data_IF_355738151060
#
_entry.id   IF_355738151060
#
_cell.length_a   1.000
_cell.length_b   1.000
_cell.length_c   1.000
_cell.angle_alpha   90.00
_cell.angle_beta   90.00
_cell.angle_gamma   90.00
#
_symmetry.space_group_name_H-M   'P 1'
#
loop_
_entity.id
_entity.type
_entity.pdbx_description
1 polymer ?
#
# COMPACT_ATOMS: atom_id res chain seq x y z
N UNK A 1 19.50 9.43 3.48
CA UNK A 1 20.62 8.77 3.14
C UNK A 1 20.51 8.10 1.70
N UNK A 2 21.44 8.22 1.53
CA UNK A 2 21.73 7.33 0.18
C UNK A 2 22.03 5.82 0.36
N UNK A 3 20.68 5.01 0.61
CA UNK A 3 21.28 3.19 0.24
C UNK A 3 21.96 2.66 -1.28
N UNK A 4 22.81 2.08 -1.12
CA UNK A 4 23.35 2.14 -2.44
C UNK A 4 23.13 0.54 -2.81
N UNK A 5 23.05 -0.76 -1.24
CA UNK A 5 22.51 -1.48 -1.77
C UNK A 5 20.97 -1.67 -0.66
N UNK A 6 19.89 -1.47 -1.22
CA UNK A 6 18.54 -1.92 -0.12
C UNK A 6 18.78 -3.41 0.24
N UNK A 7 18.74 -4.36 0.12
CA UNK A 7 18.72 -5.62 0.18
C UNK A 7 19.60 -5.88 1.47
N UNK A 8 20.79 -5.40 1.43
CA UNK A 8 21.20 -5.53 3.15
C UNK A 8 21.02 -5.13 4.36
N UNK A 9 19.93 -4.07 3.93
CA UNK A 9 19.11 -4.22 5.29
C UNK A 9 18.19 -5.23 5.40
N UNK A 10 17.50 -5.91 4.85
CA UNK A 10 16.78 -6.97 5.07
C UNK A 10 17.24 -7.66 6.64
N UNK A 11 16.36 -7.78 7.26
CA UNK A 11 16.28 -8.77 9.05
C UNK A 11 17.18 -7.61 9.93
N UNK A 12 17.95 -6.64 9.77
CA UNK A 12 18.66 -5.74 10.35
C UNK A 12 16.93 -4.88 11.05
N UNK A 13 17.75 -4.80 12.57
CA UNK A 13 16.64 -4.22 13.70
C UNK A 13 16.65 -2.71 13.43
N UNK A 14 15.47 -2.09 13.81
CA UNK A 14 15.43 -1.13 13.21
C UNK A 14 14.62 -0.06 14.69
N UNK A 15 15.48 1.18 15.17
CA UNK A 15 15.32 1.91 16.41
C UNK A 15 15.03 3.08 15.94
N UNK A 16 14.32 3.71 16.67
CA UNK A 16 13.70 5.26 16.13
C UNK A 16 14.63 6.15 16.86
N UNK A 17 14.67 7.38 16.71
CA UNK A 17 15.36 7.94 16.71
C UNK A 17 15.62 8.57 18.52
N UNK A 18 14.94 8.19 19.33
CA UNK A 18 15.19 7.88 20.24
C UNK A 18 16.10 6.75 20.77
N UNK A 19 16.33 5.79 19.97
CA UNK A 19 16.95 4.17 20.27
C UNK A 19 15.83 2.74 20.57
N UNK A 20 14.37 3.64 20.56
CA UNK A 20 13.46 2.50 20.55
C UNK A 20 12.98 1.48 19.86
N UNK A 21 13.25 0.38 20.15
CA UNK A 21 13.13 -0.51 19.14
C UNK A 21 11.77 -0.42 18.21
N UNK A 22 11.76 -0.69 16.56
CA UNK A 22 10.24 -0.60 16.17
C UNK A 22 9.98 -2.09 15.55
N UNK A 23 10.66 -3.01 15.16
CA UNK A 23 11.00 -3.61 14.69
C UNK A 23 11.90 -4.22 13.65
N UNK A 24 11.94 -5.12 12.60
CA UNK A 24 12.67 -5.44 11.86
C UNK A 24 12.43 -5.37 10.35
N UNK A 25 13.87 -5.11 9.29
CA UNK A 25 12.98 -4.63 7.89
C UNK A 25 13.19 -6.08 7.57
N UNK A 26 12.14 -6.24 6.69
CA UNK A 26 11.29 -7.85 6.25
C UNK A 26 11.56 -7.35 3.96
N UNK A 27 11.54 -6.41 3.82
CA UNK A 27 11.34 -5.91 2.49
C UNK A 27 11.65 -4.80 1.88
N UNK A 28 12.07 -4.51 0.53
CA UNK A 28 12.14 -3.17 0.34
C UNK A 28 11.32 -2.98 -1.03
N UNK A 29 10.88 -1.89 -1.34
CA UNK A 29 10.08 -1.60 -2.60
C UNK A 29 10.20 -0.26 -2.77
N UNK A 30 10.20 -0.04 -4.29
CA UNK A 30 10.07 1.63 -5.17
C UNK A 30 8.40 2.43 -4.74
N UNK A 31 8.29 3.19 -4.31
CA UNK A 31 6.81 3.87 -4.47
C UNK A 31 7.09 4.93 -5.42
N UNK A 32 6.04 5.33 -6.17
CA UNK A 32 5.77 6.07 -6.74
C UNK A 32 4.72 7.47 -6.09
N UNK A 33 4.35 7.33 -5.17
CA UNK A 33 3.69 8.22 -4.36
C UNK A 33 4.40 9.90 -4.45
N UNK A 34 3.39 10.45 -5.33
CA UNK A 34 4.32 12.22 -5.65
C UNK A 34 4.57 12.48 -4.02
N UNK A 35 4.31 12.21 -3.11
CA UNK A 35 4.48 12.77 -1.76
C UNK A 35 6.01 12.30 -1.08
N UNK A 36 6.23 10.72 -1.37
CA UNK A 36 6.96 10.14 -0.82
C UNK A 36 7.47 8.94 -2.08
N UNK A 37 8.22 10.09 -2.74
CA UNK A 37 9.28 9.14 -4.34
C UNK A 37 9.99 8.55 -3.83
N UNK A 38 10.00 7.32 -4.12
CA UNK A 38 11.87 6.50 -4.36
C UNK A 38 11.51 4.86 -3.38
N UNK A 39 12.51 4.40 -2.23
CA UNK A 39 12.34 3.41 -1.67
C UNK A 39 11.95 3.54 -0.28
N UNK A 40 10.86 2.45 0.19
CA UNK A 40 10.21 2.11 1.47
C UNK A 40 11.51 0.89 1.71
N UNK A 41 11.45 0.91 2.78
CA UNK A 41 11.52 -0.50 3.98
C UNK A 41 10.02 -0.87 4.37
N UNK A 42 9.93 -1.93 4.48
CA UNK A 42 8.59 -2.45 4.87
C UNK A 42 9.47 -3.25 6.35
N UNK A 43 9.05 -2.91 8.03
CA UNK A 43 9.23 -3.22 8.68
C UNK A 43 8.35 -4.17 9.17
N UNK A 44 8.81 -5.38 9.97
CA UNK A 44 7.92 -6.05 10.63
C UNK A 44 7.97 -5.68 11.94
N UNK A 45 7.04 -5.10 12.15
CA UNK A 45 7.01 -4.56 14.01
C UNK A 45 6.93 -5.58 14.70
N UNK A 46 7.76 -5.05 15.73
CA UNK A 46 8.04 -6.32 16.86
C UNK A 46 6.65 -6.07 17.97
N UNK A 47 6.18 -6.63 18.78
CA UNK A 47 5.29 -6.80 20.05
C UNK A 47 4.77 -5.57 20.50
N UNK A 48 5.56 -4.54 20.83
CA UNK A 48 5.08 -3.41 21.49
C UNK A 48 4.40 -2.32 20.36
N UNK A 49 5.19 -2.16 19.31
CA UNK A 49 4.92 -1.17 18.27
C UNK A 49 3.59 -1.81 17.81
N UNK A 50 3.50 -3.25 17.04
CA UNK A 50 1.99 -3.79 16.62
C UNK A 50 0.84 -3.40 18.00
N UNK A 51 1.06 -3.45 18.81
CA UNK A 51 0.38 -3.27 19.51
C UNK A 51 -0.36 -2.29 20.31
N UNK A 52 0.57 -1.17 20.31
CA UNK A 52 0.74 0.53 20.51
C UNK A 52 0.14 1.05 19.60
N UNK A 53 0.23 0.60 18.69
CA UNK A 53 -0.09 1.93 17.43
C UNK A 53 -0.29 1.45 16.26
N UNK A 54 -0.21 -0.16 15.94
CA UNK A 54 -1.84 -0.77 14.82
C UNK A 54 -2.61 -1.94 15.38
N UNK A 55 -3.22 -2.06 16.64
CA UNK A 55 -3.49 -3.24 17.23
C UNK A 55 -3.76 -4.58 17.47
N UNK A 56 -2.22 -4.51 16.43
CA UNK A 56 -1.71 -5.85 16.01
C UNK A 56 -2.44 -6.48 14.95
N UNK A 57 -3.06 -5.66 13.72
CA UNK A 57 -3.47 -6.06 12.19
C UNK A 57 -2.39 -6.40 11.58
N UNK A 58 -1.31 -5.28 11.28
CA UNK A 58 -0.67 -4.83 10.63
C UNK A 58 0.48 -5.60 10.30
N UNK A 59 0.97 -6.67 9.40
CA UNK A 59 2.40 -7.67 9.19
C UNK A 59 3.35 -6.84 8.91
N UNK A 60 3.46 -5.52 7.31
CA UNK A 60 4.30 -4.55 7.50
C UNK A 60 3.71 -3.74 7.63
N UNK A 61 5.12 -2.87 8.53
CA UNK A 61 4.84 -1.33 8.06
C UNK A 61 5.42 -0.25 7.23
N UNK A 62 5.65 0.91 6.84
CA UNK A 62 6.14 1.50 5.71
C UNK A 62 7.11 2.33 6.51
N UNK A 63 8.58 2.71 5.80
CA UNK A 63 9.73 3.82 6.65
C UNK A 63 9.88 3.95 5.05
N UNK A 64 9.59 5.19 5.12
CA UNK A 64 10.59 6.06 3.96
C UNK A 64 11.79 6.15 4.16
N UNK A 65 12.63 5.74 2.58
CA UNK A 65 14.39 5.94 2.63
C UNK A 65 15.09 7.17 3.94
N UNK A 66 14.16 8.44 3.40
CA UNK A 66 14.76 9.82 3.78
C UNK A 66 14.92 9.60 5.33
N UNK A 67 14.00 8.93 6.44
CA UNK A 67 14.44 9.01 7.55
C UNK A 67 15.06 7.84 7.89
N UNK A 68 15.97 7.28 7.20
CA UNK A 68 17.47 6.53 7.75
C UNK A 68 18.22 7.46 8.25
N UNK A 69 18.81 7.73 9.55
CA UNK A 69 20.15 8.39 10.18
C UNK A 69 21.03 7.66 9.96
N UNK A 70 21.31 6.42 10.76
CA UNK A 70 22.66 5.64 10.91
C UNK A 70 22.46 4.07 10.08
N UNK A 71 23.13 3.39 9.07
CA UNK A 71 23.20 2.00 9.41
C UNK A 71 24.09 1.16 9.84
N UNK A 72 24.15 0.61 10.60
CA UNK A 72 25.37 -0.64 11.13
C UNK A 72 24.50 -1.64 11.38
N UNK A 73 24.87 -2.46 12.00
CA UNK A 73 24.36 -3.57 12.96
C UNK A 73 22.83 -3.56 12.53
N UNK A 74 22.36 -2.51 13.30
CA UNK A 74 21.21 -1.89 13.57
C UNK A 74 21.07 -0.70 12.60
N UNK A 75 19.66 -0.48 12.24
CA UNK A 75 19.12 0.69 11.55
C UNK A 75 18.61 1.57 11.86
N UNK A 76 18.94 2.74 12.56
CA UNK A 76 18.32 3.81 12.95
C UNK A 76 17.76 5.40 12.21
N UNK A 77 16.83 5.25 12.97
CA UNK A 77 15.66 6.80 12.40
C UNK A 77 16.09 7.68 12.94
N UNK A 78 15.82 9.14 11.90
CA UNK A 78 15.98 10.06 12.61
C UNK A 78 14.19 10.98 12.64
N UNK A 79 13.50 10.17 13.24
CA UNK A 79 11.84 9.93 13.38
C UNK A 79 11.90 9.33 14.78
N UNK A 80 11.37 9.99 15.57
CA UNK A 80 10.71 9.28 17.36
C UNK A 80 9.53 8.60 16.68
N UNK A 81 9.15 7.67 17.92
CA UNK A 81 7.63 6.83 17.50
C UNK A 81 6.66 7.88 17.60
N UNK A 82 6.48 8.76 17.76
CA UNK A 82 5.49 10.14 17.96
C UNK A 82 5.11 10.56 16.39
N UNK A 83 6.49 10.52 15.72
CA UNK A 83 6.33 11.36 14.14
C UNK A 83 5.99 10.08 13.55
N UNK A 84 6.57 9.18 13.53
CA UNK A 84 6.19 8.09 12.74
C UNK A 84 5.24 7.29 13.05
N UNK A 85 4.50 7.75 13.68
CA UNK A 85 2.74 7.31 14.35
C UNK A 85 2.18 8.46 13.68
N UNK A 86 2.52 9.76 13.30
CA UNK A 86 1.71 10.61 12.66
C UNK A 86 1.71 10.04 10.93
N UNK A 87 3.48 9.86 10.87
CA UNK A 87 3.43 9.08 9.39
C UNK A 87 2.59 8.12 9.08
N UNK A 88 2.20 7.24 9.70
CA UNK A 88 1.72 5.66 9.80
C UNK A 88 0.18 6.22 9.70
N UNK A 89 -0.11 6.96 10.49
CA UNK A 89 -1.47 7.42 10.49
C UNK A 89 -2.00 7.99 9.11
N UNK A 90 -0.91 9.06 8.16
CA UNK A 90 -1.06 9.46 6.67
C UNK A 90 -1.50 8.26 5.79
N UNK A 91 -0.22 7.89 6.15
CA UNK A 91 0.26 6.93 4.71
C UNK A 91 -0.78 5.74 4.99
N UNK A 92 -0.49 4.93 5.64
CA UNK A 92 -1.66 3.90 5.88
C UNK A 92 -2.90 4.09 6.05
N UNK A 93 -3.61 5.00 6.97
CA UNK A 93 -5.19 5.50 6.39
C UNK A 93 -5.35 6.08 5.08
N UNK A 94 -5.04 6.48 4.60
CA UNK A 94 -4.80 7.27 3.61
C UNK A 94 -4.87 6.31 2.05
N UNK A 95 -4.21 5.52 2.36
CA UNK A 95 -4.32 4.08 1.42
C UNK A 95 -3.43 4.45 -0.29
N UNK A 96 -2.14 5.42 -0.12
CA UNK A 96 -1.28 6.25 -0.38
C UNK A 96 -0.13 4.85 -0.88
N UNK A 97 0.09 4.84 -2.11
CA UNK A 97 1.44 3.80 -2.63
C UNK A 97 2.40 3.05 -1.49
N UNK A 98 2.64 3.72 -0.28
CA UNK A 98 3.48 2.91 0.52
C UNK A 98 3.67 1.45 0.55
N UNK A 99 2.77 0.84 0.24
CA UNK A 99 2.69 -0.64 0.35
C UNK A 99 3.59 -1.19 -0.62
N UNK A 100 4.05 -2.75 -0.44
CA UNK A 100 4.27 -3.57 -1.49
C UNK A 100 3.00 -3.60 -2.83
N UNK A 101 3.39 -3.62 -3.69
CA UNK A 101 2.27 -4.03 -4.63
C UNK A 101 1.91 -5.37 -4.27
N UNK A 102 2.53 -6.11 -3.90
CA UNK A 102 2.28 -8.38 -4.05
C UNK A 102 1.56 -7.90 -2.44
N UNK A 103 1.44 -7.21 -1.63
CA UNK A 103 0.86 -7.27 -0.18
C UNK A 103 -0.79 -7.07 -0.45
N UNK A 104 -1.34 -6.44 -2.05
CA UNK A 104 -2.46 -5.99 -2.49
C UNK A 104 -2.99 -7.40 -3.15
N UNK A 105 -2.47 -7.99 -3.68
CA UNK A 105 -2.77 -9.38 -4.53
C UNK A 105 -3.39 -10.30 -3.41
N UNK A 106 -4.94 -11.03 -4.02
CA UNK A 106 -6.02 -11.89 -3.44
C UNK A 106 -6.46 -11.16 -2.15
N UNK A 107 -6.30 -9.74 -1.75
CA UNK A 107 -7.22 -9.30 -0.83
C UNK A 107 -8.10 -8.55 -1.96
N UNK A 108 -9.53 -9.05 -0.84
CA UNK A 108 -11.12 -8.53 -1.04
C UNK A 108 -10.85 -6.97 -1.50
N UNK A 109 -11.94 -6.43 -1.96
CA UNK A 109 -11.49 -4.91 -2.31
C UNK A 109 -13.37 -4.59 -2.14
N UNK A 110 -13.60 -3.60 -1.57
CA UNK A 110 -14.68 -2.77 -0.66
C UNK A 110 -14.47 -1.64 -1.26
N UNK A 111 -15.75 -0.95 -1.68
CA UNK A 111 -16.28 0.65 -1.73
C UNK A 111 -16.29 1.06 -0.40
N UNK A 112 -16.24 2.51 -0.72
CA UNK A 112 -16.52 3.67 0.96
C UNK A 112 -17.83 3.30 1.61
N UNK A 113 -18.75 2.17 1.44
CA UNK A 113 -19.85 1.87 1.33
C UNK A 113 -20.02 0.70 2.22
N UNK A 114 -18.48 -0.42 1.89
CA UNK A 114 -18.07 -1.55 2.42
C UNK A 114 -19.12 -2.64 1.47
N UNK A 115 -19.70 -2.46 0.32
CA UNK A 115 -19.77 -2.88 -0.41
C UNK A 115 -18.67 -3.84 -1.43
N UNK A 116 -18.83 -5.40 -1.37
CA UNK A 116 -18.14 -6.14 -2.00
C UNK A 116 -17.66 -5.86 -3.45
N UNK A 117 -16.37 -5.45 -4.00
CA UNK A 117 -15.94 -5.07 -5.31
C UNK A 117 -15.65 -6.32 -5.90
N UNK A 118 -14.49 -6.92 -5.40
CA UNK A 118 -13.83 -8.04 -6.00
C UNK A 118 -12.37 -8.53 -5.44
N UNK A 119 -11.73 -9.01 -6.21
CA UNK A 119 -10.02 -9.42 -5.45
C UNK A 119 -9.14 -8.88 -6.46
N UNK A 120 -8.09 -8.17 -5.73
CA UNK A 120 -7.10 -7.83 -6.67
C UNK A 120 -6.20 -9.00 -6.95
N UNK A 121 -5.94 -8.65 -8.53
CA UNK A 121 -5.22 -10.00 -8.68
C UNK A 121 -3.61 -9.58 -9.61
N UNK A 122 -3.43 -8.23 -9.70
CA UNK A 122 -2.16 -7.75 -10.11
C UNK A 122 -1.79 -6.64 -10.34
N UNK A 123 -0.43 -6.28 -10.05
CA UNK A 123 -0.33 -4.75 -10.43
C UNK A 123 -0.12 -4.22 -11.45
N UNK A 124 -0.50 -3.41 -12.65
CA UNK A 124 -0.18 -2.52 -13.68
C UNK A 124 0.52 -1.24 -13.35
N UNK A 125 2.40 -1.44 -13.80
CA UNK A 125 2.84 -0.23 -13.73
C UNK A 125 3.35 -0.11 -15.17
N UNK A 126 3.19 1.10 -15.96
CA UNK A 126 3.48 1.52 -17.32
C UNK A 126 3.85 2.97 -17.34
N UNK A 127 5.82 2.94 -18.28
CA UNK A 127 5.92 4.30 -17.75
C UNK A 127 4.93 5.60 -18.47
N UNK A 128 4.44 6.54 -17.50
CA UNK A 128 4.16 7.63 -18.27
C UNK A 128 2.34 7.42 -17.85
N UNK A 129 1.95 6.31 -17.63
CA UNK A 129 0.54 6.24 -16.99
C UNK A 129 0.07 6.27 -15.88
N UNK A 130 -1.16 6.26 -15.20
CA UNK A 130 -1.47 6.49 -13.35
C UNK A 130 -1.28 4.89 -12.99
N UNK A 131 -0.69 4.33 -12.30
CA UNK A 131 -0.84 2.98 -11.89
C UNK A 131 -2.09 2.13 -11.42
N UNK A 132 -2.29 1.14 -11.56
CA UNK A 132 -3.89 0.92 -11.35
C UNK A 132 -3.63 -0.68 -10.59
N UNK A 133 -4.37 -1.58 -9.83
CA UNK A 133 -4.47 -2.47 -9.66
C UNK A 133 -5.84 -3.27 -10.32
N UNK A 134 -5.38 -4.19 -10.99
CA UNK A 134 -5.92 -5.06 -12.00
C UNK A 134 -7.04 -5.93 -10.76
N UNK A 135 -8.54 -5.79 -10.98
CA UNK A 135 -9.36 -6.46 -10.13
C UNK A 135 -10.27 -7.31 -10.73
N UNK A 136 -10.56 -8.66 -10.48
CA UNK A 136 -11.45 -9.40 -10.94
C UNK A 136 -12.00 -8.84 -9.91
N UNK A 137 -13.00 -8.35 -10.94
CA UNK A 137 -15.06 -8.02 -10.39
C UNK A 137 -15.77 -9.31 -9.76
N UNK A 138 -16.79 -9.57 -8.40
CA UNK A 138 -17.30 -10.53 -8.15
C UNK A 138 -18.58 -10.34 -9.52
N UNK A 139 -18.47 -11.73 -9.25
CA UNK A 139 -20.12 -11.93 -10.72
C UNK A 139 -21.08 -11.41 -10.68
N UNK A 140 -21.42 -11.06 -9.49
CA UNK A 140 -22.82 -10.20 -9.20
C UNK A 140 -22.77 -9.02 -9.85
N UNK A 141 -21.49 -8.26 -9.55
CA UNK A 141 -21.52 -7.09 -9.90
C UNK A 141 -21.19 -7.01 -11.84
N UNK A 142 -20.42 -7.88 -12.05
CA UNK A 142 -19.73 -8.33 -13.16
C UNK A 142 -21.04 -8.01 -14.30
N UNK A 143 -21.99 -9.26 -13.97
CA UNK A 143 -23.31 -8.98 -14.44
C UNK A 143 -24.35 -8.47 -14.70
N UNK A 144 -24.24 -7.51 -13.79
CA UNK A 144 -25.10 -6.18 -13.65
C UNK A 144 -24.87 -5.24 -14.06
N UNK A 145 -23.39 -4.95 -14.50
CA UNK A 145 -22.47 -3.81 -14.94
C UNK A 145 -22.41 -4.51 -16.51
N UNK A 146 -22.56 -5.39 -16.83
CA UNK A 146 -21.88 -6.04 -18.14
C UNK A 146 -20.69 -6.19 -18.35
N UNK A 147 -19.72 -6.33 -17.54
CA UNK A 147 -18.25 -6.59 -17.96
C UNK A 147 -18.40 -8.17 -17.97
N UNK A 148 -17.38 -8.10 -19.35
CA UNK A 148 -16.96 -9.87 -19.48
C UNK A 148 -16.34 -10.09 -18.40
N UNK A 149 -16.42 -11.82 -18.12
CA UNK A 149 -15.81 -12.29 -17.25
C UNK A 149 -14.16 -12.68 -17.86
N UNK A 150 -13.43 -12.84 -16.54
CA UNK A 150 -12.51 -12.70 -16.78
C UNK A 150 -11.18 -11.52 -16.98
N UNK A 151 -12.17 -10.25 -16.96
CA UNK A 151 -11.68 -9.10 -17.66
C UNK A 151 -11.16 -7.82 -15.73
N UNK A 152 -10.22 -8.20 -16.02
CA UNK A 152 -9.44 -6.86 -15.04
C UNK A 152 -9.61 -5.70 -14.94
N UNK A 153 -10.50 -4.95 -14.19
CA UNK A 153 -10.90 -3.91 -13.72
C UNK A 153 -9.83 -3.09 -13.70
N UNK A 154 -9.58 -1.65 -13.98
CA UNK A 154 -8.40 -1.11 -13.28
C UNK A 154 -9.07 -0.67 -11.89
N UNK A 155 -7.82 -0.08 -10.26
CA UNK A 155 -8.15 0.60 -9.97
C UNK A 155 -7.20 1.79 -9.60
N UNK A 156 -7.29 2.54 -9.33
CA UNK A 156 -6.40 3.85 -9.24
C UNK A 156 -5.66 3.38 -8.24
N UNK A 157 -4.41 3.54 -7.58
CA UNK A 157 -3.97 3.44 -6.46
C UNK A 157 -4.75 4.48 -5.66
N UNK A 158 -5.12 5.76 -6.12
CA UNK A 158 -5.33 7.06 -5.51
C UNK A 158 -6.42 6.86 -5.04
N UNK A 159 -7.26 5.72 -4.89
CA UNK A 159 -8.90 5.56 -4.79
C UNK A 159 -8.78 4.43 -3.21
N UNK A 160 -7.69 3.98 -3.04
CA UNK A 160 -7.36 3.19 -1.74
C UNK A 160 -7.23 4.39 -0.40
N UNK A 161 -8.09 3.77 0.24
CA UNK A 161 -8.31 4.58 1.08
C UNK A 161 -7.72 3.87 2.80
N UNK A 162 -8.00 2.20 2.88
CA UNK A 162 -7.44 2.11 3.71
C UNK A 162 -7.23 0.32 3.64
N UNK A 163 -6.25 -0.25 3.77
CA UNK A 163 -5.13 -1.17 3.93
C UNK A 163 -5.64 -2.22 5.06
N UNK A 164 -6.17 -3.14 5.16
CA UNK A 164 -5.53 -4.62 6.03
C UNK A 164 -6.07 -6.09 5.31
N UNK A 165 -6.71 -6.61 6.15
CA UNK A 165 -7.00 -7.78 5.69
C UNK A 165 -7.51 -7.89 4.38
N UNK A 166 -8.43 -6.06 4.26
CA UNK A 166 -9.29 -5.98 2.77
C UNK A 166 -8.39 -4.76 2.51
N UNK A 167 -9.21 -4.39 1.12
CA UNK A 167 -8.96 -3.09 0.93
C UNK A 167 -10.24 -2.02 1.22
N UNK A 168 -10.01 -1.04 1.33
CA UNK A 168 -11.67 -0.01 1.45
C UNK A 168 -10.77 0.55 0.32
N UNK A 169 -11.81 1.48 -0.56
CA UNK A 169 -11.73 2.07 -1.37
C UNK A 169 -12.43 3.66 -0.53
N UNK A 170 -11.94 4.91 -1.03
CA UNK A 170 -12.87 6.24 -1.20
C UNK A 170 -13.96 6.31 -1.90
N UNK A 171 -14.23 5.80 -2.91
CA UNK A 171 -15.38 5.55 -3.57
C UNK A 171 -16.70 4.57 -3.57
N UNK A 172 -17.59 5.20 -4.03
CA UNK A 172 -18.62 4.15 -4.24
C UNK A 172 -18.71 3.54 -5.18
N UNK A 173 -19.56 2.48 -5.00
CA UNK A 173 -19.53 1.88 -6.35
C UNK A 173 -20.52 2.27 -7.46
N UNK A 174 -21.41 3.30 -7.77
CA UNK A 174 -21.43 4.27 -8.17
C UNK A 174 -20.55 5.32 -9.22
N UNK A 175 -19.70 5.83 -8.58
CA UNK A 175 -18.41 6.74 -8.61
C UNK A 175 -17.62 5.66 -9.76
N UNK A 176 -17.47 4.34 -8.80
CA UNK A 176 -15.97 3.68 -9.92
C UNK A 176 -16.92 2.83 -11.11
N UNK A 177 -18.32 2.50 -11.05
CA UNK A 177 -18.73 2.07 -12.14
C UNK A 177 -18.63 3.35 -13.29
N UNK A 178 -18.92 4.54 -12.93
CA UNK A 178 -18.65 6.26 -14.37
C UNK A 178 -17.13 6.32 -14.58
N UNK A 179 -16.34 5.84 -13.52
CA UNK A 179 -14.35 6.01 -14.37
C UNK A 179 -14.72 4.54 -14.76
N UNK A 180 -14.86 3.38 -14.48
CA UNK A 180 -15.04 2.12 -15.56
C UNK A 180 -15.73 2.47 -16.81
N UNK A 181 -16.90 3.12 -17.30
CA UNK A 181 -17.03 4.00 -17.98
C UNK A 181 -16.75 4.80 -18.99
N UNK A 182 -16.13 5.64 -18.23
CA UNK A 182 -14.82 5.98 -18.98
C UNK A 182 -13.99 5.76 -19.45
N UNK A 183 -13.37 4.50 -18.87
CA UNK A 183 -12.23 3.74 -19.61
C UNK A 183 -12.29 2.68 -20.54
N UNK A 184 -13.46 2.42 -20.32
CA UNK A 184 -13.84 1.49 -21.53
C UNK A 184 -14.09 2.49 -22.76
N UNK A 185 -14.35 3.35 -22.95
CA UNK A 185 -14.79 4.73 -24.09
C UNK A 185 -12.92 4.73 -24.65
N UNK A 186 -12.30 4.94 -23.98
CA UNK A 186 -9.98 4.77 -24.14
C UNK A 186 -9.83 3.60 -24.39
N UNK A 187 -10.05 2.82 -24.01
CA UNK A 187 -9.97 0.95 -24.57
C UNK A 187 -10.91 0.89 -25.58
N UNK A 188 -10.62 0.95 -27.06
CA UNK A 188 -11.66 0.21 -28.07
C UNK A 188 -11.26 -0.77 -28.26
N UNK A 189 -11.79 -1.67 -28.22
CA UNK A 189 -10.74 -3.16 -28.38
C UNK A 189 -11.65 -3.87 -29.41
#
# INVERSE_FOLDING_TARGET
MKVDNSHELIGKEVLDASGTPVGWIDKTWNSWNKEYPGWFFGIKPNENTRCTYFRGTYKLIPIYSDYLREVGECVTLNKTMDELSRFWNKTITCGQTTYPTDQMVDKPVYDKNHSRIGIIYTYVESAGTPQNYGCYVDPYLSQTWNIPSNTLMPIPTQYIYHVSEAITLDKTLDELKEYWKRQQQLYIF
#
